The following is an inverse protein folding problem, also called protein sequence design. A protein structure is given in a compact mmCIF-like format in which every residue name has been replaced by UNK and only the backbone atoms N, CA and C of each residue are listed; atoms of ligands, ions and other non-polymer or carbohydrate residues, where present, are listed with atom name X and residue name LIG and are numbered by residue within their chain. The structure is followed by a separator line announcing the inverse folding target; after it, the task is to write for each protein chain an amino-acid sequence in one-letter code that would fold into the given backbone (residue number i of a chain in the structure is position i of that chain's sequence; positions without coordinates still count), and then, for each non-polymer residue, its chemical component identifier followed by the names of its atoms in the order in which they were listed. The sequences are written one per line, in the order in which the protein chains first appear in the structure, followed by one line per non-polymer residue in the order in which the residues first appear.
data_IF_586388117888
#
_entry.id   IF_586388117888
#
_cell.length_a   1.000
_cell.length_b   1.000
_cell.length_c   1.000
_cell.angle_alpha   90.00
_cell.angle_beta   90.00
_cell.angle_gamma   90.00
#
_symmetry.space_group_name_H-M   'P 1'
#
loop_
_entity.id
_entity.type
_entity.pdbx_description
1 polymer ?
#
# COMPACT_ATOMS: atom_id res chain seq x y z
N UNK A 1 40.22 45.54 -72.26
CA UNK A 1 40.47 45.11 -70.60
C UNK A 1 40.98 43.61 -70.63
N UNK A 2 41.72 43.85 -69.63
CA UNK A 2 43.47 42.44 -69.35
C UNK A 2 42.18 41.51 -68.24
N UNK A 3 42.59 40.07 -68.10
CA UNK A 3 43.81 39.91 -67.25
C UNK A 3 43.98 38.20 -67.60
N UNK A 4 45.57 37.80 -67.67
CA UNK A 4 45.85 36.33 -67.79
C UNK A 4 46.10 35.84 -65.73
N UNK A 5 45.21 34.65 -65.46
CA UNK A 5 45.86 34.33 -63.99
C UNK A 5 46.32 32.84 -64.30
N UNK A 6 47.57 32.71 -64.20
CA UNK A 6 48.54 31.42 -63.51
C UNK A 6 48.05 31.42 -62.20
N UNK A 7 48.00 30.14 -61.95
CA UNK A 7 48.21 29.46 -60.84
C UNK A 7 47.65 28.09 -60.71
N UNK A 8 48.68 26.89 -60.07
CA UNK A 8 49.75 27.29 -59.26
C UNK A 8 50.00 25.58 -58.27
N UNK A 9 49.90 24.97 -58.72
CA UNK A 9 49.67 23.36 -58.53
C UNK A 9 50.35 23.26 -57.22
N UNK A 10 50.34 23.74 -55.90
CA UNK A 10 51.28 23.14 -54.19
C UNK A 10 51.07 21.90 -54.06
N UNK A 11 51.94 21.15 -54.25
CA UNK A 11 52.45 20.05 -53.89
C UNK A 11 52.60 19.98 -51.99
N UNK A 12 51.51 19.38 -51.57
CA UNK A 12 51.26 19.57 -50.17
C UNK A 12 52.16 18.13 -49.91
N UNK A 13 53.29 18.05 -49.54
CA UNK A 13 53.95 16.68 -48.36
C UNK A 13 53.36 16.54 -47.29
N UNK A 14 52.30 15.54 -46.77
CA UNK A 14 51.39 15.23 -45.87
C UNK A 14 52.81 14.46 -45.29
N UNK A 15 53.91 14.30 -44.17
CA UNK A 15 54.73 13.81 -43.43
C UNK A 15 53.99 13.07 -42.14
N UNK A 16 53.21 12.33 -41.94
CA UNK A 16 52.51 11.35 -41.46
C UNK A 16 53.71 10.89 -39.86
N UNK A 17 53.85 11.89 -38.68
CA UNK A 17 54.58 11.18 -37.53
C UNK A 17 53.69 10.72 -36.69
N UNK A 18 54.01 9.34 -36.33
CA UNK A 18 53.64 8.18 -35.63
C UNK A 18 54.62 9.13 -33.95
N UNK A 19 53.94 9.92 -32.98
CA UNK A 19 53.79 9.80 -31.71
C UNK A 19 53.37 8.99 -30.67
N UNK A 20 54.47 8.07 -30.42
CA UNK A 20 53.78 7.10 -29.45
C UNK A 20 53.63 7.59 -28.43
N UNK A 21 51.87 7.55 -27.81
CA UNK A 21 51.60 8.40 -26.56
C UNK A 21 51.80 6.94 -25.69
N UNK A 22 52.39 7.23 -24.63
CA UNK A 22 52.84 6.62 -23.23
C UNK A 22 51.40 6.12 -22.16
N UNK A 23 50.67 5.28 -23.00
CA UNK A 23 49.60 4.93 -21.93
C UNK A 23 50.39 4.46 -20.53
N UNK A 24 50.22 5.35 -19.38
CA UNK A 24 49.82 4.85 -18.17
C UNK A 24 48.87 4.03 -17.95
N UNK A 25 49.17 2.71 -17.24
CA UNK A 25 48.20 1.65 -16.79
C UNK A 25 47.29 2.46 -15.95
N UNK A 26 46.36 3.23 -15.94
CA UNK A 26 44.89 3.90 -15.06
C UNK A 26 44.63 2.92 -14.30
N UNK A 27 45.06 3.31 -12.86
CA UNK A 27 44.93 1.93 -11.84
C UNK A 27 43.35 2.58 -12.01
N UNK A 28 42.33 1.46 -11.91
CA UNK A 28 40.87 0.84 -11.99
C UNK A 28 40.41 1.31 -10.48
N UNK A 29 39.52 1.98 -10.67
CA UNK A 29 39.01 2.47 -9.05
C UNK A 29 37.64 2.92 -8.85
N UNK A 30 36.95 2.67 -10.07
CA UNK A 30 35.12 2.94 -10.36
C UNK A 30 34.66 1.56 -10.82
N UNK A 31 33.64 1.59 -10.75
CA UNK A 31 32.51 1.06 -12.45
C UNK A 31 32.89 1.29 -13.57
N UNK A 32 32.77 2.95 -13.39
CA UNK A 32 32.88 3.87 -14.88
C UNK A 32 34.41 3.48 -15.15
N UNK A 33 35.29 3.65 -14.91
CA UNK A 33 37.02 3.43 -14.75
C UNK A 33 36.97 1.90 -15.36
N UNK A 34 36.35 0.59 -15.10
CA UNK A 34 36.60 -0.52 -15.44
C UNK A 34 35.19 -1.01 -16.49
N UNK A 35 34.60 -0.37 -16.85
CA UNK A 35 33.56 -0.49 -18.30
C UNK A 35 34.92 1.03 -19.37
N UNK A 36 35.08 1.57 -19.05
CA UNK A 36 36.15 2.06 -20.03
C UNK A 36 37.42 1.90 -20.56
N UNK A 37 37.76 1.32 -19.43
CA UNK A 37 39.27 0.07 -19.53
C UNK A 37 38.63 -1.14 -20.67
N UNK A 38 37.33 -1.22 -21.11
CA UNK A 38 37.00 -2.44 -21.44
C UNK A 38 36.41 -3.94 -21.26
N UNK A 39 36.53 -4.22 -19.55
CA UNK A 39 36.53 -5.14 -18.77
C UNK A 39 34.70 -5.46 -19.40
N UNK A 40 34.92 -7.06 -18.83
CA UNK A 40 33.15 -7.10 -18.61
C UNK A 40 32.45 -6.77 -17.89
N UNK A 41 31.06 -6.44 -18.40
CA UNK A 41 30.10 -6.47 -17.52
C UNK A 41 29.58 -7.48 -17.00
N UNK A 42 29.26 -7.48 -15.93
CA UNK A 42 28.31 -9.56 -15.45
C UNK A 42 26.90 -8.51 -15.36
N UNK A 43 26.25 -9.87 -16.03
CA UNK A 43 24.80 -9.71 -16.52
C UNK A 43 23.77 -9.63 -14.96
N UNK A 44 24.41 -9.07 -14.14
CA UNK A 44 23.91 -9.04 -12.46
C UNK A 44 22.84 -7.43 -11.96
N UNK A 45 22.42 -7.59 -11.35
CA UNK A 45 21.20 -6.32 -11.05
C UNK A 45 22.04 -5.74 -8.86
N UNK A 46 23.02 -4.90 -9.05
CA UNK A 46 23.41 -3.77 -9.65
C UNK A 46 24.06 -4.77 -10.59
N UNK A 47 24.36 -3.92 -11.54
CA UNK A 47 25.54 -3.96 -12.50
C UNK A 47 27.10 -4.18 -12.41
N UNK A 48 27.59 -5.15 -12.18
CA UNK A 48 28.87 -5.18 -11.85
C UNK A 48 30.09 -5.68 -13.17
N UNK A 49 31.33 -4.76 -13.41
CA UNK A 49 32.78 -5.19 -13.50
C UNK A 49 33.78 -5.60 -12.96
N UNK A 50 34.30 -6.14 -14.11
CA UNK A 50 35.44 -7.05 -13.00
C UNK A 50 36.90 -6.96 -13.79
N UNK A 51 38.22 -6.30 -13.05
CA UNK A 51 39.28 -6.02 -13.72
C UNK A 51 40.48 -6.24 -12.87
N UNK A 52 41.63 -6.65 -13.04
CA UNK A 52 42.82 -7.06 -12.06
C UNK A 52 42.37 -7.77 -10.89
N UNK A 53 41.33 -9.33 -10.75
CA UNK A 53 41.02 -9.66 -9.60
C UNK A 53 40.15 -9.07 -8.94
N UNK A 54 39.33 -7.38 -9.03
CA UNK A 54 38.72 -6.70 -8.26
C UNK A 54 37.13 -6.57 -8.69
N UNK A 55 36.14 -6.53 -8.21
CA UNK A 55 34.82 -6.78 -8.65
C UNK A 55 34.16 -4.84 -8.42
N UNK A 56 33.60 -4.09 -9.12
CA UNK A 56 33.22 -2.88 -9.21
C UNK A 56 31.65 -3.23 -9.33
N UNK A 57 30.92 -2.41 -8.27
CA UNK A 57 29.53 -2.70 -8.67
C UNK A 57 29.36 -1.14 -8.84
N UNK A 58 28.18 -0.98 -9.74
CA UNK A 58 27.38 0.36 -9.87
C UNK A 58 26.80 0.85 -9.30
N UNK A 59 27.29 1.98 -8.66
CA UNK A 59 25.99 2.62 -7.04
C UNK A 59 24.98 3.44 -7.52
N UNK A 60 24.38 2.11 -7.39
CA UNK A 60 22.82 3.10 -7.38
C UNK A 60 21.83 3.41 -6.53
N UNK A 61 22.30 3.43 -5.25
CA UNK A 61 21.90 4.57 -4.28
C UNK A 61 21.60 5.73 -4.54
N UNK A 62 21.67 6.00 -5.43
CA UNK A 62 21.32 7.09 -5.93
C UNK A 62 19.70 7.09 -7.10
N UNK A 63 19.43 5.68 -7.49
CA UNK A 63 18.32 5.97 -8.02
C UNK A 63 17.54 5.35 -7.78
N UNK A 64 17.02 5.40 -6.28
CA UNK A 64 16.30 5.49 -5.45
C UNK A 64 15.08 6.83 -6.21
N UNK A 65 13.74 6.74 -6.17
CA UNK A 65 13.11 7.98 -6.88
C UNK A 65 13.05 9.18 -6.01
N UNK A 66 14.26 9.52 -5.14
CA UNK A 66 14.33 10.26 -4.18
C UNK A 66 14.12 11.56 -4.10
N UNK A 67 14.17 11.98 -5.65
CA UNK A 67 14.15 13.78 -5.71
C UNK A 67 12.89 13.80 -7.09
N UNK A 68 11.75 12.69 -6.94
CA UNK A 68 10.36 13.26 -7.69
C UNK A 68 9.17 13.96 -6.80
N UNK A 69 9.20 15.42 -6.64
CA UNK A 69 8.53 16.02 -5.86
C UNK A 69 6.96 15.16 -5.53
N UNK A 70 6.82 14.36 -5.10
CA UNK A 70 5.31 13.95 -4.72
C UNK A 70 4.26 14.51 -4.77
N UNK A 71 3.50 14.58 -5.28
CA UNK A 71 2.24 15.33 -5.77
C UNK A 71 1.50 16.37 -4.39
N UNK A 72 0.98 17.06 -4.01
CA UNK A 72 0.55 17.67 -3.13
C UNK A 72 -0.56 16.25 -1.99
N UNK A 73 -1.69 16.33 -3.71
CA UNK A 73 -2.86 15.04 -2.96
C UNK A 73 -1.99 13.67 -2.80
N UNK A 74 -0.75 13.40 -3.18
CA UNK A 74 -0.59 11.78 -2.52
C UNK A 74 0.04 12.28 -0.88
N UNK A 75 0.50 13.07 -0.90
CA UNK A 75 0.79 13.45 0.49
C UNK A 75 0.10 13.88 1.51
N UNK A 76 -1.00 14.26 1.33
CA UNK A 76 -2.70 14.53 1.68
C UNK A 76 -2.78 13.19 2.05
N UNK A 77 -3.26 12.23 0.81
CA UNK A 77 -3.75 10.61 1.25
C UNK A 77 -2.28 10.13 2.45
N UNK A 78 -0.89 9.89 2.43
CA UNK A 78 -0.39 9.93 3.15
C UNK A 78 -0.69 10.47 4.82
N UNK A 79 -1.10 11.39 4.92
CA UNK A 79 -1.09 11.95 6.14
C UNK A 79 -2.79 11.68 6.38
N UNK A 80 -3.70 11.88 5.97
CA UNK A 80 -4.78 10.78 6.09
C UNK A 80 -4.76 9.13 6.52
N UNK A 81 -4.04 8.83 6.31
CA UNK A 81 -3.82 7.46 6.69
C UNK A 81 -2.70 7.34 7.94
N UNK A 82 -2.09 8.27 8.27
CA UNK A 82 -1.19 8.52 9.14
C UNK A 82 -2.26 8.95 10.43
N UNK A 83 -3.07 9.83 10.21
CA UNK A 83 -4.24 10.36 11.34
C UNK A 83 -5.15 9.12 11.45
N UNK A 84 -5.56 8.53 10.85
CA UNK A 84 -6.24 7.28 11.11
C UNK A 84 -5.86 6.18 11.87
N UNK A 85 -3.95 6.11 11.44
CA UNK A 85 -3.43 5.20 12.81
C UNK A 85 -2.75 5.19 13.45
N UNK A 86 -2.30 6.62 13.78
CA UNK A 86 -1.71 7.12 14.41
C UNK A 86 -0.16 6.53 13.94
N UNK A 87 0.42 6.03 12.75
CA UNK A 87 1.42 5.83 12.09
C UNK A 87 2.53 7.14 11.95
N UNK A 88 3.51 6.85 11.97
CA UNK A 88 4.69 7.56 11.70
C UNK A 88 4.95 7.63 10.22
N UNK A 89 5.79 8.38 9.61
CA UNK A 89 5.90 8.84 8.38
C UNK A 89 6.69 7.91 7.63
N UNK A 90 7.95 7.20 8.43
CA UNK A 90 7.98 6.33 7.83
C UNK A 90 8.01 4.74 7.80
N UNK A 91 6.91 4.92 8.94
CA UNK A 91 5.67 3.52 9.04
C UNK A 91 4.88 3.59 7.81
N UNK A 92 4.75 4.68 6.92
CA UNK A 92 3.71 4.86 6.05
C UNK A 92 4.00 5.00 4.64
N UNK A 93 3.88 3.86 3.74
CA UNK A 93 4.23 3.43 2.57
C UNK A 93 3.05 3.94 1.53
N UNK A 94 3.70 4.94 0.45
CA UNK A 94 2.80 4.88 -0.89
C UNK A 94 3.19 3.64 -1.82
N UNK A 95 2.21 2.55 -2.07
CA UNK A 95 2.49 1.58 -2.68
C UNK A 95 2.11 1.93 -4.10
N UNK A 96 0.56 3.34 -4.63
CA UNK A 96 0.84 2.76 -5.56
C UNK A 96 -0.04 4.39 -5.68
N UNK A 97 0.14 5.15 -7.17
CA UNK A 97 -0.18 6.70 -7.02
C UNK A 97 -0.66 6.92 -8.57
N UNK A 98 -2.19 7.21 -9.24
CA UNK A 98 -2.63 6.90 -10.28
C UNK A 98 -3.87 8.32 -10.42
N UNK A 99 -3.36 9.05 -11.13
CA UNK A 99 -3.87 9.97 -11.63
C UNK A 99 -5.48 9.69 -12.18
N UNK A 100 -6.32 10.19 -11.92
CA UNK A 100 -7.92 9.85 -12.23
C UNK A 100 -8.90 10.86 -12.41
N UNK A 101 -9.66 10.95 -13.00
CA UNK A 101 -11.13 12.20 -13.32
C UNK A 101 -12.17 11.59 -12.14
N UNK A 102 -12.72 12.55 -11.61
CA UNK A 102 -13.91 11.44 -10.75
C UNK A 102 -15.43 12.67 -11.52
N UNK A 103 -16.23 11.95 -11.03
CA UNK A 103 -17.82 12.26 -11.58
C UNK A 103 -18.28 13.93 -11.23
N UNK A 104 -17.90 13.70 -9.93
CA UNK A 104 -18.35 14.95 -9.27
C UNK A 104 -17.09 15.66 -8.02
N UNK A 105 -17.33 16.00 -7.68
CA UNK A 105 -16.69 17.15 -6.25
C UNK A 105 -16.37 16.20 -4.93
N UNK A 106 -17.26 15.02 -5.16
CA UNK A 106 -17.20 14.44 -3.77
C UNK A 106 -16.38 13.17 -4.08
N UNK A 107 -15.56 13.20 -5.32
CA UNK A 107 -14.61 12.53 -6.05
C UNK A 107 -15.03 10.65 -6.08
N UNK A 108 -16.16 10.94 -6.44
CA UNK A 108 -17.02 10.16 -7.09
C UNK A 108 -18.10 9.35 -5.59
N UNK A 109 -17.46 9.82 -4.57
CA UNK A 109 -17.41 9.09 -3.26
C UNK A 109 -18.99 9.10 -2.83
N UNK A 110 -19.51 10.40 -3.14
CA UNK A 110 -20.73 11.14 -2.72
C UNK A 110 -22.22 10.51 -2.04
N UNK A 111 -22.59 10.29 -1.02
CA UNK A 111 -23.66 9.54 -0.77
C UNK A 111 -24.93 10.41 -1.16
N UNK A 112 -26.19 9.86 -1.20
CA UNK A 112 -27.08 10.10 -1.42
C UNK A 112 -28.34 10.97 -1.24
N UNK A 113 -27.57 11.34 0.77
CA UNK A 113 -27.42 12.87 1.06
C UNK A 113 -26.57 13.47 0.65
N UNK A 114 -25.56 13.43 0.24
CA UNK A 114 -24.59 14.55 -0.15
C UNK A 114 -24.78 15.60 -1.46
N UNK A 115 -24.51 16.87 -1.20
CA UNK A 115 -24.88 17.94 -2.26
C UNK A 115 -23.49 18.10 -2.71
N UNK A 116 -23.03 16.89 -3.43
CA UNK A 116 -21.83 16.75 -4.63
C UNK A 116 -22.07 17.66 -5.86
N UNK A 117 -21.10 18.49 -5.67
CA UNK A 117 -20.82 19.65 -7.22
C UNK A 117 -20.96 18.75 -8.16
N UNK A 118 -21.66 18.56 -9.49
CA UNK A 118 -21.16 17.97 -10.38
C UNK A 118 -20.48 18.26 -11.64
N UNK A 119 -19.25 18.02 -11.38
CA UNK A 119 -18.64 18.72 -12.08
C UNK A 119 -17.25 17.23 -12.40
N UNK A 120 -16.61 17.35 -13.41
CA UNK A 120 -15.34 16.35 -13.31
C UNK A 120 -14.05 16.66 -12.81
N UNK A 121 -14.01 16.44 -11.91
CA UNK A 121 -12.96 16.87 -10.88
C UNK A 121 -11.49 15.69 -10.77
N UNK A 122 -10.42 16.34 -11.20
CA UNK A 122 -9.00 15.57 -11.27
C UNK A 122 -8.93 15.60 -10.12
N UNK A 123 -7.65 14.28 -10.20
CA UNK A 123 -6.99 14.14 -8.34
C UNK A 123 -6.38 12.57 -8.47
N UNK A 124 -6.11 11.87 -7.74
CA UNK A 124 -5.24 10.73 -7.60
C UNK A 124 -6.46 9.70 -6.64
N UNK A 125 -5.74 8.63 -7.27
CA UNK A 125 -6.18 7.27 -6.81
C UNK A 125 -4.91 7.00 -6.07
N UNK A 126 -4.85 6.62 -4.72
CA UNK A 126 -3.92 6.45 -3.82
C UNK A 126 -3.50 5.17 -3.19
N UNK A 127 -2.65 4.32 -3.42
CA UNK A 127 -2.70 3.52 -2.20
C UNK A 127 -1.66 3.64 -0.94
N UNK A 128 -2.30 3.36 -0.02
CA UNK A 128 -1.25 3.39 0.74
C UNK A 128 -1.09 2.71 2.51
N UNK A 129 0.24 2.23 2.72
CA UNK A 129 -0.39 1.24 3.72
C UNK A 129 0.37 2.18 5.38
N UNK A 130 0.22 2.05 6.20
CA UNK A 130 0.04 2.68 7.33
C UNK A 130 -0.31 1.82 8.71
N UNK A 131 0.79 1.13 9.06
CA UNK A 131 0.73 0.61 10.20
C UNK A 131 0.24 -1.14 9.98
N UNK A 132 0.30 -1.22 8.77
CA UNK A 132 -0.14 -2.34 8.72
C UNK A 132 -1.69 -2.66 8.21
N UNK A 133 -2.20 -1.56 7.90
CA UNK A 133 -2.94 -1.45 7.13
C UNK A 133 -2.98 -0.61 5.92
N UNK A 134 -4.27 -1.24 4.56
CA UNK A 134 -4.43 -0.57 3.74
C UNK A 134 -5.55 0.58 3.32
N UNK A 135 -4.88 1.50 2.77
CA UNK A 135 -5.89 2.28 2.15
C UNK A 135 -5.86 2.53 0.92
N UNK A 136 -7.26 2.82 0.26
CA UNK A 136 -7.35 3.38 -1.40
C UNK A 136 -7.71 4.33 -0.96
N UNK A 137 -7.64 5.63 -1.50
CA UNK A 137 -8.18 6.90 -0.88
C UNK A 137 -8.29 7.10 -2.48
N UNK A 138 -9.19 8.53 -2.45
CA UNK A 138 -9.22 9.08 -3.66
C UNK A 138 -9.03 10.56 -2.85
N UNK A 139 -8.51 11.73 -3.88
CA UNK A 139 -8.11 12.94 -3.86
C UNK A 139 -8.87 13.82 -4.99
N UNK A 140 -8.31 15.23 -4.57
CA UNK A 140 -8.67 16.06 -5.58
C UNK A 140 -7.18 16.50 -6.16
N UNK A 141 -6.56 16.37 -7.33
CA UNK A 141 -5.23 17.07 -7.78
C UNK A 141 -4.51 17.86 -6.59
N UNK A 142 -5.15 18.95 -5.80
CA UNK A 142 -4.54 20.10 -5.05
C UNK A 142 -4.34 19.43 -3.42
N UNK A 143 -5.06 18.06 -3.01
CA UNK A 143 -4.96 16.90 -1.62
C UNK A 143 -5.93 17.90 -1.12
N UNK A 144 -7.13 18.86 -1.30
CA UNK A 144 -7.94 19.73 -0.51
C UNK A 144 -9.20 18.98 0.03
N UNK A 145 -9.40 17.91 -0.80
CA UNK A 145 -10.27 16.77 -0.48
C UNK A 145 -9.69 15.55 -0.36
N UNK A 146 -9.43 14.86 0.55
CA UNK A 146 -9.19 12.75 0.19
C UNK A 146 -10.27 12.27 1.50
N UNK A 147 -10.36 11.40 0.57
CA UNK A 147 -11.90 10.15 0.57
C UNK A 147 -11.42 9.03 0.54
N UNK A 148 -11.62 8.41 1.40
CA UNK A 148 -11.95 6.58 1.52
C UNK A 148 -12.29 6.11 0.71
N UNK A 149 -11.85 5.77 -0.55
CA UNK A 149 -12.53 4.62 -1.30
C UNK A 149 -13.06 3.29 -0.38
N UNK A 150 -14.52 2.91 0.03
CA UNK A 150 -14.74 2.08 0.75
C UNK A 150 -15.51 1.11 -0.30
N UNK A 151 -14.67 -0.09 -0.79
CA UNK A 151 -15.54 -0.64 -1.70
C UNK A 151 -16.96 -1.38 -0.93
N UNK A 152 -17.65 -1.03 -1.68
CA UNK A 152 -18.62 -1.24 -2.09
C UNK A 152 -18.75 -2.85 -3.32
N UNK A 153 -18.84 -3.65 -2.33
CA UNK A 153 -18.69 -5.07 -3.27
C UNK A 153 -20.25 -5.37 -4.17
N UNK A 154 -20.82 -5.70 -5.18
CA UNK A 154 -21.62 -5.53 -5.98
C UNK A 154 -23.23 -5.38 -6.10
N UNK A 155 -23.16 -6.31 -4.42
CA UNK A 155 -24.37 -6.41 -3.92
C UNK A 155 -24.72 -5.40 -2.39
N UNK A 156 -23.47 -4.14 -2.78
CA UNK A 156 -23.77 -2.91 -1.67
C UNK A 156 -23.42 -2.83 -0.38
N UNK A 157 -22.68 -3.73 0.12
CA UNK A 157 -21.82 -3.72 1.71
C UNK A 157 -20.97 -3.09 1.59
N UNK A 158 -20.45 -2.77 2.44
CA UNK A 158 -19.46 -1.80 3.50
C UNK A 158 -18.14 -2.89 3.91
N UNK A 159 -17.10 -3.21 3.37
CA UNK A 159 -16.11 -3.59 3.31
C UNK A 159 -15.02 -2.52 3.75
N UNK A 160 -15.08 -2.43 4.95
CA UNK A 160 -14.03 -1.18 5.92
C UNK A 160 -12.59 -2.75 5.31
N UNK A 161 -11.67 -2.35 5.28
CA UNK A 161 -10.28 -2.82 5.34
C UNK A 161 -9.93 -2.51 6.43
N UNK A 162 -10.48 -2.65 7.27
CA UNK A 162 -9.38 -2.55 8.84
C UNK A 162 -9.26 -4.24 8.73
N UNK A 163 -8.12 -4.13 7.83
CA UNK A 163 -6.88 -5.89 7.85
C UNK A 163 -7.11 -6.11 9.92
N UNK A 164 -8.30 -6.52 10.18
CA UNK A 164 -8.22 -7.11 11.77
C UNK A 164 -7.61 -8.09 11.13
N UNK A 165 -6.01 -8.85 12.06
CA UNK A 165 -5.52 -10.09 11.11
C UNK A 165 -6.71 -11.37 11.95
N UNK A 166 -6.89 -11.97 10.91
CA UNK A 166 -7.16 -13.31 11.58
C UNK A 166 -6.97 -13.65 12.44
N UNK A 167 -7.16 -13.62 13.61
CA UNK A 167 -6.59 -14.28 15.00
C UNK A 167 -7.94 -15.80 15.03
N UNK A 168 -6.99 -16.49 16.38
CA UNK A 168 -7.80 -17.69 16.47
C UNK A 168 -9.15 -17.52 16.92
N UNK A 169 -9.10 -16.21 17.98
CA UNK A 169 -11.05 -15.81 18.12
C UNK A 169 -11.66 -15.28 16.81
N UNK A 170 -10.93 -15.03 16.43
CA UNK A 170 -11.78 -14.09 15.05
C UNK A 170 -12.19 -15.49 14.21
N UNK A 171 -11.23 -16.12 13.83
CA UNK A 171 -11.57 -17.28 12.87
C UNK A 171 -12.66 -18.24 13.66
N UNK A 172 -12.84 -18.59 15.14
CA UNK A 172 -13.39 -19.07 15.68
C UNK A 172 -15.07 -18.73 15.76
N UNK A 173 -14.85 -17.34 15.92
CA UNK A 173 -16.27 -16.92 15.86
C UNK A 173 -16.92 -16.71 14.24
N UNK A 174 -16.01 -16.63 13.45
CA UNK A 174 -16.84 -16.57 12.04
C UNK A 174 -17.13 -18.31 11.63
N UNK A 175 -16.36 -19.50 12.02
CA UNK A 175 -16.55 -20.47 11.74
C UNK A 175 -17.99 -21.16 12.47
N UNK A 176 -18.19 -20.89 14.17
CA UNK A 176 -19.32 -20.74 14.59
C UNK A 176 -21.09 -19.98 14.11
N UNK A 177 -20.32 -18.79 13.29
CA UNK A 177 -21.02 -18.10 12.65
C UNK A 177 -22.03 -19.16 11.02
N UNK A 178 -20.61 -19.64 10.71
CA UNK A 178 -21.01 -20.00 9.11
C UNK A 178 -22.02 -21.56 9.91
N UNK A 179 -21.22 -22.29 11.02
CA UNK A 179 -21.82 -23.58 11.59
C UNK A 179 -23.48 -23.13 11.74
N UNK A 180 -23.62 -22.43 12.32
CA UNK A 180 -24.73 -21.81 12.96
C UNK A 180 -26.30 -21.49 11.74
N UNK A 181 -25.81 -20.49 11.09
CA UNK A 181 -26.29 -20.10 10.53
C UNK A 181 -26.38 -20.47 8.62
N UNK A 182 -25.65 -21.32 8.40
CA UNK A 182 -25.29 -21.98 6.83
C UNK A 182 -24.51 -20.81 6.11
N UNK A 183 -24.56 -20.13 6.40
CA UNK A 183 -24.11 -18.68 5.72
C UNK A 183 -22.27 -19.17 4.91
N UNK A 184 -22.21 -18.77 3.65
CA UNK A 184 -20.92 -19.00 3.28
C UNK A 184 -19.30 -18.33 4.21
N UNK A 185 -18.88 -18.84 4.53
CA UNK A 185 -17.45 -17.78 5.10
C UNK A 185 -16.59 -16.63 4.75
N UNK A 186 -17.05 -16.72 3.30
CA UNK A 186 -16.17 -15.48 2.64
C UNK A 186 -17.31 -14.18 3.01
N UNK A 187 -18.47 -14.67 3.21
CA UNK A 187 -19.47 -13.77 3.58
C UNK A 187 -19.30 -12.96 4.93
N UNK A 188 -18.66 -13.34 5.47
CA UNK A 188 -18.59 -12.77 6.80
C UNK A 188 -17.16 -11.79 6.97
N UNK A 189 -17.72 -10.38 7.32
CA UNK A 189 -16.56 -9.14 7.52
C UNK A 189 -16.40 -8.95 8.68
N UNK A 190 -15.44 -8.52 9.63
CA UNK A 190 -14.89 -8.40 10.51
C UNK A 190 -15.01 -7.04 10.96
N UNK A 191 -16.18 -6.29 11.79
CA UNK A 191 -16.41 -4.72 11.64
C UNK A 191 -15.34 -4.05 13.09
N UNK A 192 -15.70 -4.98 14.10
CA UNK A 192 -14.89 -4.52 15.07
C UNK A 192 -14.26 -5.47 15.82
N UNK A 193 -13.23 -5.54 17.29
CA UNK A 193 -12.73 -6.17 17.92
C UNK A 193 -12.01 -5.24 19.16
N UNK A 194 -12.86 -5.67 20.51
CA UNK A 194 -12.20 -5.27 21.71
C UNK A 194 -12.28 -6.48 22.58
N UNK A 195 -10.85 -6.69 22.77
CA UNK A 195 -10.14 -6.98 23.94
C UNK A 195 -11.29 -6.81 25.44
N UNK A 196 -11.95 -7.30 25.91
CA UNK A 196 -12.96 -7.57 27.35
C UNK A 196 -12.31 -8.62 28.54
N UNK A 197 -12.51 -8.72 30.15
CA UNK A 197 -12.66 -9.41 30.55
C UNK A 197 -14.06 -9.73 31.07
N UNK A 198 -14.21 -11.06 30.80
CA UNK A 198 -16.02 -12.17 31.06
C UNK A 198 -15.98 -12.32 32.90
N UNK A 199 -17.04 -12.46 32.91
CA UNK A 199 -17.19 -12.83 34.72
C UNK A 199 -17.17 -13.88 35.32
N UNK A 200 -16.90 -14.86 33.80
CA UNK A 200 -16.88 -16.51 33.97
C UNK A 200 -16.47 -17.54 32.68
N UNK A 201 -16.56 -18.59 32.81
CA UNK A 201 -15.63 -19.03 31.54
C UNK A 201 -16.77 -19.65 30.32
N UNK A 202 -17.72 -18.96 30.76
CA UNK A 202 -18.95 -19.21 30.08
C UNK A 202 -19.13 -17.36 29.08
N UNK A 203 -18.24 -16.12 29.38
CA UNK A 203 -17.97 -15.45 28.35
C UNK A 203 -19.43 -14.61 29.05
N UNK A 204 -19.70 -14.73 30.51
CA UNK A 204 -20.47 -13.98 30.90
C UNK A 204 -22.14 -14.09 30.33
N UNK A 205 -22.42 -15.06 29.13
CA UNK A 205 -24.03 -15.67 28.80
C UNK A 205 -23.76 -17.02 29.37
N UNK A 206 -23.60 -17.66 30.08
CA UNK A 206 -24.02 -18.67 30.78
C UNK A 206 -25.62 -18.53 31.39
N UNK A 207 -25.97 -19.76 30.52
CA UNK A 207 -27.26 -20.42 31.04
C UNK A 207 -27.70 -20.45 32.52
N UNK A 208 -28.99 -20.55 33.00
CA UNK A 208 -29.11 -20.74 34.32
C UNK A 208 -29.45 -22.08 35.17
N UNK A 209 -28.94 -23.23 34.29
CA UNK A 209 -28.48 -24.20 34.57
C UNK A 209 -27.41 -25.13 34.39
N UNK A 210 -26.30 -23.92 33.84
CA UNK A 210 -25.30 -24.08 32.94
C UNK A 210 -23.95 -24.00 34.17
N UNK A 211 -23.06 -25.06 34.00
CA UNK A 211 -22.04 -24.87 35.46
C UNK A 211 -20.90 -24.36 34.80
N UNK A 212 -20.92 -22.97 34.69
CA UNK A 212 -19.40 -22.48 34.34
C UNK A 212 -18.13 -22.32 35.44
N UNK A 213 -17.12 -22.11 34.55
CA UNK A 213 -16.09 -21.99 35.12
C UNK A 213 -15.97 -20.54 35.72
N UNK A 214 -15.93 -20.76 37.53
CA UNK A 214 -16.37 -19.41 38.29
C UNK A 214 -14.73 -18.71 38.25
N UNK A 215 -14.44 -17.71 37.43
CA UNK A 215 -12.95 -17.00 37.20
C UNK A 215 -13.18 -16.43 35.94
N UNK A 216 -12.89 -15.04 36.04
CA UNK A 216 -12.71 -14.07 35.25
C UNK A 216 -12.39 -14.63 33.96
N UNK A 217 -12.31 -14.34 32.76
CA UNK A 217 -12.14 -15.43 31.49
C UNK A 217 -11.39 -14.19 30.86
N UNK A 218 -9.95 -13.90 30.33
CA UNK A 218 -10.34 -12.59 29.01
C UNK A 218 -10.50 -12.96 28.13
N UNK A 219 -10.88 -12.44 26.91
CA UNK A 219 -11.50 -12.69 25.27
C UNK A 219 -11.33 -11.38 24.83
N UNK A 220 -12.01 -11.61 23.91
CA UNK A 220 -12.57 -10.70 22.90
C UNK A 220 -14.27 -10.50 22.87
N UNK A 221 -14.70 -9.46 22.14
CA UNK A 221 -16.17 -9.13 21.84
C UNK A 221 -15.62 -8.74 20.55
N UNK A 222 -16.09 -9.41 19.39
CA UNK A 222 -15.96 -9.32 17.88
C UNK A 222 -17.75 -8.94 17.32
N UNK A 223 -17.62 -8.32 16.50
CA UNK A 223 -18.35 -7.51 15.67
C UNK A 223 -18.59 -7.84 14.34
N UNK A 224 -18.98 -8.96 13.63
CA UNK A 224 -19.02 -9.64 12.55
C UNK A 224 -20.06 -9.35 11.74
N UNK A 225 -20.11 -9.10 10.27
CA UNK A 225 -21.44 -8.65 9.60
C UNK A 225 -21.44 -9.73 8.39
N UNK A 226 -22.69 -10.57 7.88
CA UNK A 226 -23.20 -11.27 6.46
C UNK A 226 -23.56 -10.01 5.52
N UNK A 227 -23.82 -8.76 6.14
CA UNK A 227 -24.39 -7.33 5.33
C UNK A 227 -25.91 -7.58 5.37
N UNK A 228 -26.38 -8.75 6.11
CA UNK A 228 -27.54 -8.45 6.48
C UNK A 228 -28.28 -8.62 7.56
N UNK A 229 -26.84 -8.91 8.27
CA UNK A 229 -27.13 -9.05 9.87
C UNK A 229 -25.43 -8.39 10.43
N UNK A 230 -25.52 -7.88 11.77
CA UNK A 230 -24.62 -7.62 12.31
C UNK A 230 -24.79 -8.99 13.83
N UNK A 231 -23.62 -9.40 14.20
CA UNK A 231 -23.61 -10.48 15.30
C UNK A 231 -22.60 -9.92 15.86
N UNK A 232 -22.93 -9.62 17.11
CA UNK A 232 -21.70 -9.51 18.35
C UNK A 232 -21.77 -10.94 18.65
N UNK A 233 -20.13 -11.19 18.90
CA UNK A 233 -19.66 -12.64 18.98
C UNK A 233 -18.53 -12.32 20.28
N UNK A 234 -18.44 -13.30 21.59
CA UNK A 234 -17.70 -13.34 22.74
C UNK A 234 -17.02 -14.40 22.72
N UNK A 235 -15.53 -13.75 22.68
CA UNK A 235 -14.73 -15.09 22.38
C UNK A 235 -13.61 -15.01 23.96
N UNK A 236 -12.95 -16.41 23.91
CA UNK A 236 -11.63 -16.44 24.87
C UNK A 236 -10.54 -15.60 24.11
N UNK A 237 -8.92 -15.30 24.70
CA UNK A 237 -8.28 -14.87 23.83
C UNK A 237 -7.62 -16.10 22.82
N UNK A 238 -8.10 -17.37 23.03
CA UNK A 238 -7.67 -18.63 21.98
C UNK A 238 -8.75 -18.65 20.83
N UNK A 239 -9.88 -18.27 21.15
CA UNK A 239 -10.98 -18.50 20.30
C UNK A 239 -11.68 -20.15 20.79
N UNK A 240 -11.28 -21.02 21.72
CA UNK A 240 -11.59 -22.04 22.22
C UNK A 240 -13.01 -22.12 22.64
N UNK A 241 -13.75 -21.19 23.44
CA UNK A 241 -15.17 -20.63 23.28
C UNK A 241 -15.36 -19.65 23.00
N UNK A 242 -16.57 -19.97 22.38
CA UNK A 242 -17.32 -18.96 21.33
C UNK A 242 -18.55 -18.54 21.63
N UNK A 243 -19.53 -17.32 21.75
CA UNK A 243 -20.87 -16.85 22.36
C UNK A 243 -21.07 -15.95 21.50
N UNK A 244 -22.10 -16.29 20.56
CA UNK A 244 -23.29 -15.28 20.21
C UNK A 244 -23.85 -14.48 21.50
N UNK A 245 -23.43 -12.85 21.71
CA UNK A 245 -23.90 -11.96 22.19
C UNK A 245 -25.73 -11.35 21.51
N UNK A 246 -25.22 -11.23 20.36
CA UNK A 246 -26.79 -11.09 19.98
C UNK A 246 -26.66 -10.75 18.42
N UNK A 247 -27.84 -10.79 17.31
CA UNK A 247 -27.85 -10.44 15.97
C UNK A 247 -28.87 -9.47 15.91
N UNK A 248 -28.11 -8.52 15.16
CA UNK A 248 -29.02 -7.67 14.70
C UNK A 248 -29.42 -7.69 13.42
N UNK A 249 -30.86 -7.21 12.82
CA UNK A 249 -30.71 -7.02 10.75
C UNK A 249 -30.56 -5.63 10.65
N UNK A 250 -29.64 -5.27 9.47
CA UNK A 250 -28.52 -4.37 9.46
C UNK A 250 -30.35 -4.09 8.25
N UNK A 251 -30.92 -3.37 8.40
CA UNK A 251 -32.26 -2.33 8.15
C UNK A 251 -31.29 -1.19 7.01
N UNK A 252 -31.20 -1.71 5.54
CA UNK A 252 -31.20 -0.50 4.81
C UNK A 252 -30.40 0.74 5.12
N UNK A 253 -29.21 0.30 5.76
CA UNK A 253 -28.04 1.65 5.93
C UNK A 253 -27.93 2.60 6.62
N UNK A 254 -29.30 2.33 7.93
CA UNK A 254 -29.84 3.41 8.51
C UNK A 254 -29.63 2.66 10.19
N UNK A 255 -28.42 3.03 10.82
CA UNK A 255 -28.26 2.84 12.10
C UNK A 255 -28.86 3.89 13.22
N UNK A 256 -29.21 3.35 14.36
CA UNK A 256 -29.91 4.09 15.47
C UNK A 256 -28.94 4.41 16.21
#
# INVERSE_FOLDING_TARGET
MNIIATTGMVLLLVLAGCVPGTGQASEINSFEECVAAGNPVMESYPEQCRANGKTFVRDVSSETPANVPVPPAVEAARSYAMEQTGAEKDDTIILEAHEREWTDSCLGLGGPAESCLQAITPGYEVVVVANGIEFTLRTNEDGSAVREEIRKTDDGSMKLIANIPDTPAIVAARAYLVEKYNVDEEKFLTIDVQEKDWTDGCLGLGGPEESCLQAITPGYQITLTDMDYDYVVRTDLDGNSVREESRTEVENGILR
#
